data_IF_324310459852
#
_entry.id   IF_324310459852
#
_cell.length_a   1.000
_cell.length_b   1.000
_cell.length_c   1.000
_cell.angle_alpha   90.00
_cell.angle_beta   90.00
_cell.angle_gamma   90.00
#
_symmetry.space_group_name_H-M   'P 1'
#
loop_
_entity.id
_entity.type
_entity.pdbx_description
1 polymer ?
#
# COMPACT_ATOMS: atom_id res chain seq x y z
N UNK A 1 -12.58 -0.28 18.27
CA UNK A 1 -11.89 0.34 17.15
C UNK A 1 -12.26 0.86 16.38
N UNK A 2 -12.35 -0.03 15.29
CA UNK A 2 -13.66 0.16 14.36
C UNK A 2 -14.71 0.79 14.65
N UNK A 3 -15.52 0.84 15.65
CA UNK A 3 -16.66 1.64 15.69
C UNK A 3 -15.95 3.15 16.41
N UNK A 4 -15.08 3.43 16.95
CA UNK A 4 -14.51 4.58 17.29
C UNK A 4 -14.05 5.30 15.79
N UNK A 5 -13.81 4.59 14.71
CA UNK A 5 -13.21 5.25 13.54
C UNK A 5 -14.55 5.82 12.84
N UNK A 6 -15.29 5.35 12.67
CA UNK A 6 -16.72 5.12 12.43
C UNK A 6 -17.67 5.81 13.12
N UNK A 7 -17.38 6.16 14.53
CA UNK A 7 -18.68 7.29 15.25
C UNK A 7 -17.76 8.52 15.34
N UNK A 8 -16.58 8.87 15.57
CA UNK A 8 -15.71 10.01 15.36
C UNK A 8 -15.77 10.78 14.66
N UNK A 9 -15.36 10.52 13.38
CA UNK A 9 -15.20 11.15 12.24
C UNK A 9 -16.90 11.15 11.54
N UNK A 10 -16.66 12.83 10.82
CA UNK A 10 -18.19 12.93 10.54
C UNK A 10 -18.56 11.79 9.08
N UNK A 11 -19.71 11.97 9.05
CA UNK A 11 -20.04 11.59 7.44
C UNK A 11 -19.98 11.54 6.34
N UNK A 12 -19.65 13.11 6.06
CA UNK A 12 -19.13 13.52 4.65
C UNK A 12 -17.89 13.00 4.57
N UNK A 13 -16.87 13.21 5.62
CA UNK A 13 -15.21 12.98 5.73
C UNK A 13 -15.23 11.57 5.20
N UNK A 14 -13.96 11.84 4.54
CA UNK A 14 -13.43 10.33 3.42
C UNK A 14 -12.55 9.47 4.82
N UNK A 15 -13.17 8.41 5.06
CA UNK A 15 -11.98 7.66 6.28
C UNK A 15 -10.81 7.14 5.49
N UNK A 16 -9.98 6.58 5.86
CA UNK A 16 -8.59 6.10 5.71
C UNK A 16 -8.44 4.93 6.19
N UNK A 17 -8.17 3.65 5.42
CA UNK A 17 -7.94 2.67 6.15
C UNK A 17 -6.80 2.01 5.57
N UNK A 18 -5.92 1.33 5.99
CA UNK A 18 -4.96 0.80 5.66
C UNK A 18 -5.76 -0.72 5.91
N UNK A 19 -5.69 -1.60 4.90
CA UNK A 19 -6.15 -3.08 4.98
C UNK A 19 -4.62 -3.47 5.32
N UNK A 20 -4.26 -4.49 6.16
CA UNK A 20 -2.79 -5.05 6.31
C UNK A 20 -3.14 -6.50 7.14
N UNK A 21 -3.89 -7.24 6.51
CA UNK A 21 -4.64 -8.83 7.50
C UNK A 21 -4.18 -9.97 6.30
N UNK A 22 -3.54 -9.98 4.92
CA UNK A 22 -3.17 -10.72 4.12
C UNK A 22 -3.14 -12.08 4.75
N UNK A 23 -3.28 -13.46 4.86
CA UNK A 23 -2.68 -14.81 5.07
C UNK A 23 -1.10 -14.44 4.76
N UNK A 24 0.02 -15.35 5.87
CA UNK A 24 1.07 -15.34 5.38
C UNK A 24 1.86 -13.70 4.96
N UNK A 25 1.18 -12.57 5.52
CA UNK A 25 2.06 -11.76 5.58
C UNK A 25 3.39 -10.88 5.86
N UNK A 26 3.85 -10.34 4.84
CA UNK A 26 5.49 -10.48 5.23
C UNK A 26 6.14 -12.26 5.39
N UNK A 27 5.72 -12.68 4.11
CA UNK A 27 6.75 -14.02 3.69
C UNK A 27 8.04 -13.72 3.56
N UNK A 28 8.27 -12.44 3.30
CA UNK A 28 10.11 -12.67 3.19
C UNK A 28 10.59 -12.12 4.61
N UNK A 29 10.36 -11.21 4.96
CA UNK A 29 11.35 -10.87 5.78
C UNK A 29 11.02 -11.68 7.11
N UNK A 30 9.04 -11.55 7.26
CA UNK A 30 8.91 -12.73 8.64
C UNK A 30 8.88 -11.31 9.90
N UNK A 31 9.25 -10.27 10.06
CA UNK A 31 9.17 -9.25 10.57
C UNK A 31 7.76 -8.99 11.26
N UNK A 32 6.50 -8.96 10.14
CA UNK A 32 5.58 -8.61 10.35
C UNK A 32 4.34 -9.62 10.36
N UNK A 33 4.09 -10.72 10.89
CA UNK A 33 3.60 -11.94 10.80
C UNK A 33 2.96 -11.97 11.90
N UNK A 34 2.41 -11.15 13.34
CA UNK A 34 1.63 -11.33 13.77
C UNK A 34 -0.04 -11.02 13.42
N UNK A 35 -0.80 -11.36 14.12
CA UNK A 35 -1.72 -11.28 14.03
C UNK A 35 -2.95 -12.63 13.51
N UNK A 36 -4.25 -12.93 13.80
CA UNK A 36 -5.60 -13.89 13.80
C UNK A 36 -5.37 -13.90 12.70
N UNK A 37 -4.91 -13.73 11.93
CA UNK A 37 -5.84 -14.38 9.57
C UNK A 37 -4.40 -15.36 9.55
N UNK A 38 -4.45 -16.31 9.42
CA UNK A 38 -4.10 -17.88 9.36
C UNK A 38 -4.47 -18.38 7.91
N UNK A 39 -5.38 -17.89 7.25
CA UNK A 39 -5.74 -18.72 5.90
C UNK A 39 -7.21 -17.34 5.22
N UNK A 40 -7.29 -17.98 4.04
CA UNK A 40 -8.53 -17.80 3.63
C UNK A 40 -9.64 -17.58 4.36
N UNK A 41 -10.04 -18.39 4.62
CA UNK A 41 -11.40 -18.04 5.52
C UNK A 41 -11.38 -17.10 7.07
N UNK A 42 -10.71 -16.90 7.80
CA UNK A 42 -10.02 -16.15 8.32
C UNK A 42 -9.82 -14.84 8.06
N UNK A 43 -9.32 -14.23 6.42
CA UNK A 43 -9.14 -13.14 6.29
C UNK A 43 -10.74 -13.20 5.43
N UNK A 44 -11.37 -13.29 5.02
CA UNK A 44 -12.71 -13.56 4.72
C UNK A 44 -13.45 -12.62 5.67
N UNK A 45 -13.35 -13.32 6.78
CA UNK A 45 -14.04 -12.97 7.87
C UNK A 45 -13.40 -11.54 8.53
N UNK A 46 -12.13 -11.25 9.04
CA UNK A 46 -11.58 -10.56 8.62
C UNK A 46 -11.64 -8.99 8.01
N UNK A 47 -11.99 -9.57 6.73
CA UNK A 47 -12.92 -8.46 5.60
C UNK A 47 -14.08 -8.03 6.43
N UNK A 48 -14.88 -9.21 6.83
CA UNK A 48 -16.47 -8.91 6.80
C UNK A 48 -16.55 -8.09 7.30
N UNK A 49 -16.12 -8.27 9.40
CA UNK A 49 -15.89 -7.33 10.06
C UNK A 49 -15.55 -6.21 10.36
N UNK A 50 -14.57 -5.54 8.97
CA UNK A 50 -14.00 -4.32 8.62
C UNK A 50 -15.30 -3.87 7.84
N UNK A 51 -16.08 -4.34 6.44
CA UNK A 51 -17.21 -4.30 5.77
C UNK A 51 -18.00 -3.73 6.29
N UNK A 52 -18.57 -4.46 7.34
CA UNK A 52 -20.22 -4.46 8.06
C UNK A 52 -20.28 -2.76 9.28
N UNK A 53 -18.52 -2.82 9.94
CA UNK A 53 -18.50 -1.43 10.45
C UNK A 53 -18.47 -0.26 9.90
N UNK A 54 -17.56 -0.40 8.19
CA UNK A 54 -17.44 0.67 7.71
C UNK A 54 -18.85 0.81 6.80
N UNK A 55 -19.98 -0.01 6.77
CA UNK A 55 -20.97 0.22 6.03
C UNK A 55 -20.94 0.67 4.70
N UNK A 56 -22.02 1.88 4.12
CA UNK A 56 -22.00 2.43 2.92
C UNK A 56 -20.85 3.93 2.99
N UNK A 57 -20.34 4.01 3.98
CA UNK A 57 -19.65 5.42 4.39
C UNK A 57 -18.66 5.71 2.96
N UNK A 58 -17.81 6.96 3.19
CA UNK A 58 -16.98 7.38 2.71
C UNK A 58 -15.82 6.67 2.76
N UNK A 59 -14.89 6.04 2.18
CA UNK A 59 -13.76 5.44 2.63
C UNK A 59 -12.88 5.26 1.20
N UNK A 60 -11.24 5.50 1.85
CA UNK A 60 -10.50 5.01 0.73
C UNK A 60 -9.91 4.07 1.27
N UNK A 61 -9.74 2.61 0.71
CA UNK A 61 -8.69 2.00 1.54
C UNK A 61 -7.34 1.60 0.75
N UNK A 62 -6.15 1.80 1.61
CA UNK A 62 -4.77 1.12 1.13
C UNK A 62 -4.83 -0.23 1.34
N UNK A 63 -4.63 -1.17 -0.06
CA UNK A 63 -4.85 -2.43 0.11
C UNK A 63 -3.74 -3.34 0.23
N UNK A 64 -3.67 -4.15 1.14
CA UNK A 64 -2.19 -4.77 1.65
C UNK A 64 -0.48 -4.15 1.16
N UNK A 65 -0.03 -3.36 2.34
CA UNK A 65 1.03 -3.47 2.15
C UNK A 65 2.28 -4.24 1.30
N UNK A 66 3.29 -4.20 0.01
CA UNK A 66 3.80 -5.26 -0.59
C UNK A 66 3.58 -6.14 -0.36
N UNK A 67 2.36 -6.36 -0.90
CA UNK A 67 1.48 -8.00 -1.33
C UNK A 67 1.58 -8.24 -2.86
N UNK A 68 1.32 -6.64 -4.03
CA UNK A 68 1.99 -7.39 -4.95
C UNK A 68 3.07 -6.72 -5.24
N UNK A 69 4.24 -6.43 -4.59
CA UNK A 69 5.32 -6.09 -4.41
C UNK A 69 6.11 -7.63 -4.61
N UNK A 70 5.85 -8.09 -3.34
CA UNK A 70 6.26 -9.88 -3.06
C UNK A 70 5.55 -10.76 -4.19
N UNK A 71 4.55 -10.71 -5.09
CA UNK A 71 3.96 -11.57 -5.93
C UNK A 71 4.72 -10.94 -7.30
N UNK A 72 5.53 -9.73 -7.54
CA UNK A 72 6.30 -9.05 -8.78
C UNK A 72 7.56 -9.95 -8.35
N UNK A 73 7.87 -9.96 -7.44
CA UNK A 73 9.46 -10.86 -7.69
C UNK A 73 9.56 -12.20 -8.29
N UNK A 74 10.89 -12.41 -9.03
CA UNK A 74 10.50 -13.41 -9.29
C UNK A 74 11.20 -14.27 -8.58
N UNK A 75 10.45 -15.49 -7.89
CA UNK A 75 11.03 -16.60 -7.29
C UNK A 75 10.48 -15.91 -5.90
N UNK A 76 9.65 -14.93 -6.13
CA UNK A 76 9.35 -14.43 -4.44
C UNK A 76 8.40 -15.22 -3.65
N UNK A 77 7.99 -15.01 -2.54
CA UNK A 77 6.77 -16.18 -2.21
C UNK A 77 5.65 -15.73 -1.65
N UNK A 78 5.17 -14.74 -2.69
CA UNK A 78 3.90 -14.25 -2.79
C UNK A 78 3.27 -15.28 -3.18
N UNK A 79 3.42 -15.74 -4.65
CA UNK A 79 2.53 -16.66 -5.20
C UNK A 79 2.01 -18.54 -4.84
N UNK A 80 3.46 -18.49 -3.72
CA UNK A 80 3.26 -19.50 -2.87
C UNK A 80 2.45 -19.26 -1.99
N UNK A 81 2.47 -18.15 -0.83
CA UNK A 81 1.52 -17.56 -0.19
C UNK A 81 0.29 -17.08 -0.34
N UNK A 82 -0.22 -17.48 -1.85
CA UNK A 82 -1.76 -17.50 -2.15
C UNK A 82 -2.07 -15.83 -2.55
N UNK A 83 -1.16 -14.88 -2.28
CA UNK A 83 -1.47 -13.95 -2.14
C UNK A 83 -2.54 -13.10 -3.80
N UNK A 84 -2.57 -13.44 -4.55
CA UNK A 84 -3.32 -13.16 -5.72
C UNK A 84 -4.64 -12.95 -5.17
N UNK A 85 -4.95 -14.97 -5.23
CA UNK A 85 -6.55 -15.14 -5.03
C UNK A 85 -7.31 -14.28 -3.29
N UNK A 86 -6.15 -14.19 -2.65
CA UNK A 86 -6.62 -13.38 -1.60
C UNK A 86 -6.96 -11.89 -1.19
N UNK A 87 -5.96 -11.31 -2.22
CA UNK A 87 -6.11 -9.89 -3.11
C UNK A 87 -7.55 -9.80 -3.42
N UNK A 88 -7.76 -11.15 -4.63
CA UNK A 88 -9.13 -10.97 -5.23
C UNK A 88 -10.35 -10.86 -4.36
N UNK A 89 -10.10 -11.73 -3.20
CA UNK A 89 -10.76 -11.50 -1.77
C UNK A 89 -11.27 -10.19 -1.53
N UNK A 90 -10.34 -9.57 -1.22
CA UNK A 90 -10.39 -7.74 -0.71
C UNK A 90 -10.54 -7.00 -1.61
N UNK A 91 -10.89 -7.29 -2.76
CA UNK A 91 -10.76 -6.34 -3.79
C UNK A 91 -12.26 -6.12 -3.95
N UNK A 92 -12.91 -7.93 -4.60
CA UNK A 92 -14.63 -8.09 -3.78
C UNK A 92 -15.61 -7.38 -2.67
N UNK A 93 -14.60 -8.27 -1.60
CA UNK A 93 -15.24 -7.61 -0.37
C UNK A 93 -15.61 -6.21 -0.58
N UNK A 94 -14.14 -5.23 -0.36
CA UNK A 94 -14.06 -3.96 0.04
C UNK A 94 -15.02 -2.89 -1.45
N UNK A 95 -14.84 -3.47 -2.33
CA UNK A 95 -15.87 -2.74 -3.77
C UNK A 95 -16.68 -2.91 -3.45
N UNK A 96 -17.27 -3.08 -2.73
CA UNK A 96 -19.01 -3.57 -2.63
C UNK A 96 -19.57 -2.16 -1.96
N UNK A 97 -19.30 -1.73 -1.17
CA UNK A 97 -18.93 -0.40 -1.15
C UNK A 97 -19.08 1.09 -2.43
N UNK A 98 -20.17 1.17 -2.69
CA UNK A 98 -19.98 1.92 -3.68
C UNK A 98 -19.76 3.43 -4.07
N UNK A 99 -19.40 3.87 -2.05
CA UNK A 99 -18.39 4.84 -1.72
C UNK A 99 -16.91 4.79 -1.62
N UNK A 100 -16.31 3.79 -1.50
CA UNK A 100 -15.13 3.22 -1.07
C UNK A 100 -14.22 3.68 -2.74
N UNK A 101 -13.27 4.09 -2.25
CA UNK A 101 -11.70 3.96 -3.48
C UNK A 101 -10.74 3.41 -2.76
N UNK A 102 -10.54 2.25 -3.84
CA UNK A 102 -9.45 1.35 -3.41
C UNK A 102 -8.40 1.24 -4.20
N UNK A 103 -7.49 1.50 -3.47
CA UNK A 103 -5.64 1.53 -3.85
C UNK A 103 -4.71 1.04 -3.41
N UNK A 104 -4.33 -0.09 -4.45
CA UNK A 104 -3.46 -1.54 -3.97
C UNK A 104 -2.06 -1.36 -4.17
N UNK A 105 -1.35 -1.26 -3.09
CA UNK A 105 0.06 -1.04 -2.71
C UNK A 105 0.90 -2.35 -3.35
N UNK A 106 1.91 -1.75 -4.72
CA UNK A 106 2.48 -2.47 -5.59
C UNK A 106 4.05 -2.65 -5.05
N UNK A 107 4.85 -1.84 -4.10
CA UNK A 107 5.80 -1.53 -4.03
C UNK A 107 6.68 -0.73 -4.80
N UNK A 108 6.90 0.10 -4.50
CA UNK A 108 7.72 1.22 -5.78
C UNK A 108 8.33 0.53 -6.59
N UNK A 109 9.21 -0.15 -6.04
CA UNK A 109 10.94 -0.38 -6.68
C UNK A 109 10.38 -1.76 -8.12
N UNK A 110 8.95 -2.36 -7.80
CA UNK A 110 8.25 -3.08 -8.93
C UNK A 110 8.24 -2.46 -10.28
N UNK A 111 8.06 -1.05 -10.08
CA UNK A 111 7.49 -0.56 -10.86
C UNK A 111 8.74 0.49 -11.69
N UNK A 112 10.09 0.35 -11.72
CA UNK A 112 11.40 1.12 -11.54
C UNK A 112 11.89 0.27 -12.97
N UNK A 113 11.85 -1.79 -13.04
CA UNK A 113 11.81 -2.39 -14.17
C UNK A 113 10.30 -2.95 -14.61
N UNK A 114 10.88 -3.17 -15.95
CA UNK A 114 9.80 -3.63 -16.95
C UNK A 114 9.23 -4.92 -16.58
N UNK A 115 10.24 -5.59 -15.90
CA UNK A 115 9.72 -6.81 -16.09
C UNK A 115 8.58 -7.68 -14.84
N UNK A 116 9.00 -6.53 -13.78
CA UNK A 116 8.21 -6.72 -12.70
C UNK A 116 6.56 -5.57 -12.75
N UNK A 117 6.99 -4.38 -13.50
CA UNK A 117 5.90 -3.66 -14.01
C UNK A 117 4.98 -4.11 -14.54
N UNK A 118 5.50 -5.18 -15.50
CA UNK A 118 4.37 -6.08 -16.34
C UNK A 118 3.49 -6.95 -15.57
N UNK A 119 4.32 -7.60 -14.53
CA UNK A 119 3.41 -8.41 -13.47
C UNK A 119 2.96 -7.85 -12.69
N UNK A 120 2.63 -6.63 -12.16
CA UNK A 120 2.19 -5.60 -11.34
C UNK A 120 0.86 -5.32 -12.58
N UNK A 121 0.92 -5.17 -13.68
CA UNK A 121 -0.33 -4.95 -14.64
C UNK A 121 -0.97 -5.87 -15.01
N UNK A 122 -0.44 -6.94 -14.67
CA UNK A 122 -1.36 -8.30 -15.08
C UNK A 122 -1.95 -8.49 -13.95
N UNK A 123 -1.59 -8.11 -12.34
CA UNK A 123 -2.04 -8.62 -11.48
C UNK A 123 -2.95 -7.67 -11.23
N UNK A 124 -2.79 -6.35 -11.40
CA UNK A 124 -3.99 -5.15 -11.36
C UNK A 124 -4.72 -5.38 -12.40
N UNK A 125 -4.74 -6.41 -13.66
CA UNK A 125 -5.64 -6.38 -14.37
C UNK A 125 -6.91 -7.45 -13.68
N UNK A 126 -6.12 -8.73 -13.25
CA UNK A 126 -6.62 -9.88 -12.37
C UNK A 126 -7.63 -9.63 -11.72
N UNK A 127 -7.27 -8.44 -10.80
CA UNK A 127 -7.58 -7.35 -9.99
C UNK A 127 -8.95 -6.37 -10.01
N UNK A 128 -8.81 -6.00 -11.11
CA UNK A 128 -9.79 -4.93 -11.30
C UNK A 128 -10.66 -5.93 -12.34
N UNK A 129 -10.73 -7.12 -12.34
CA UNK A 129 -12.17 -8.30 -12.75
C UNK A 129 -12.73 -8.85 -11.57
N UNK A 130 -12.27 -9.00 -11.08
CA UNK A 130 -12.56 -9.41 -8.89
C UNK A 130 -13.52 -7.94 -8.57
N UNK A 131 -13.60 -6.75 -8.66
CA UNK A 131 -14.36 -5.60 -8.27
C UNK A 131 -13.37 -4.31 -9.03
N UNK A 132 -13.91 -3.16 -8.17
CA UNK A 132 -13.57 -1.68 -8.94
C UNK A 132 -12.39 -1.11 -7.71
N UNK A 133 -11.23 -1.21 -8.83
CA UNK A 133 -10.10 -0.18 -8.18
C UNK A 133 -9.94 1.25 -9.03
N UNK A 134 -9.52 2.22 -8.02
CA UNK A 134 -9.12 3.76 -8.07
C UNK A 134 -7.42 3.56 -8.67
N UNK A 135 -6.57 2.85 -8.06
CA UNK A 135 -5.32 2.84 -8.57
C UNK A 135 -4.42 2.35 -7.82
N UNK A 136 -3.24 2.70 -7.24
CA UNK A 136 -2.15 2.33 -6.52
C UNK A 136 -1.70 2.70 -5.69
N UNK A 137 -1.13 2.43 -4.82
CA UNK A 137 -0.38 3.12 -3.59
C UNK A 137 1.34 2.43 -3.88
N UNK A 138 2.09 3.59 -3.66
CA UNK A 138 3.06 3.34 -3.86
C UNK A 138 3.87 4.51 -2.78
N UNK A 139 5.72 3.86 -2.93
CA UNK A 139 6.58 4.56 -1.65
C UNK A 139 6.03 4.69 -0.12
N UNK A 140 5.26 3.58 -0.04
CA UNK A 140 4.65 2.86 1.19
C UNK A 140 5.77 2.73 2.12
N UNK A 141 6.30 3.36 3.63
CA UNK A 141 7.27 3.13 4.72
C UNK A 141 8.35 3.45 3.32
N UNK A 142 8.30 4.34 2.14
CA UNK A 142 9.85 4.36 2.04
C UNK A 142 9.89 6.16 1.69
N UNK A 143 10.93 6.43 0.89
CA UNK A 143 11.86 7.53 0.98
C UNK A 143 12.36 8.43 -0.40
N UNK A 144 11.14 7.68 -1.66
CA UNK A 144 11.15 8.28 -2.69
C UNK A 144 10.98 9.18 -3.14
N UNK A 145 11.30 10.57 -4.00
CA UNK A 145 10.34 11.90 -4.47
C UNK A 145 8.98 11.96 -4.91
N UNK A 146 8.09 12.88 -4.77
CA UNK A 146 6.80 13.22 -5.64
C UNK A 146 6.86 13.07 -6.92
N UNK A 147 8.42 13.38 -7.32
CA UNK A 147 8.42 13.28 -8.80
C UNK A 147 9.16 11.95 -9.16
N UNK A 148 10.01 11.56 -8.92
CA UNK A 148 10.09 9.88 -9.16
C UNK A 148 8.98 9.32 -9.00
N UNK A 149 7.84 9.41 -8.12
CA UNK A 149 6.53 8.78 -7.93
C UNK A 149 5.84 8.97 -8.87
N UNK A 150 5.83 10.16 -9.28
CA UNK A 150 4.82 10.64 -10.51
C UNK A 150 5.58 9.83 -12.44
N UNK A 151 6.43 9.76 -11.95
CA UNK A 151 6.95 9.54 -13.30
C UNK A 151 6.63 7.95 -13.46
N UNK A 152 7.11 7.16 -12.35
CA UNK A 152 7.15 5.62 -12.66
C UNK A 152 5.15 5.68 -12.15
N UNK A 153 4.42 6.11 -11.77
CA UNK A 153 3.20 6.10 -11.91
C UNK A 153 2.59 6.27 -13.61
N UNK A 154 3.50 6.96 -13.93
CA UNK A 154 3.10 7.40 -15.49
C UNK A 154 3.24 5.98 -16.72
N UNK A 155 4.69 5.45 -16.21
CA UNK A 155 4.90 4.53 -16.66
C UNK A 155 3.95 2.60 -16.53
N UNK A 156 3.36 2.65 -15.12
CA UNK A 156 2.55 2.02 -14.88
C UNK A 156 1.03 2.11 -15.50
N UNK A 157 0.47 3.67 -15.91
CA UNK A 157 -0.33 3.78 -16.45
C UNK A 157 -0.62 3.70 -18.26
N UNK A 158 0.92 3.99 -18.29
CA UNK A 158 1.15 3.26 -20.27
C UNK A 158 1.01 2.23 -20.43
N UNK A 159 1.82 1.23 -19.30
CA UNK A 159 1.96 0.00 -19.68
C UNK A 159 0.63 -1.01 -19.29
N UNK A 160 -0.23 -0.19 -18.24
CA UNK A 160 -1.95 -0.89 -18.29
C UNK A 160 -2.78 -0.48 -19.32
N UNK A 161 -2.59 0.81 -19.95
CA UNK A 161 -3.05 1.29 -20.96
C UNK A 161 -4.28 2.09 -20.41
N UNK A 162 -4.22 2.50 -19.19
CA UNK A 162 -5.67 3.40 -18.29
C UNK A 162 -5.14 4.53 -17.75
N UNK A 163 -4.94 5.33 -18.18
CA UNK A 163 -4.61 6.95 -17.73
C UNK A 163 -5.04 7.13 -16.39
N UNK A 164 -6.36 6.46 -15.80
CA UNK A 164 -7.59 6.99 -15.17
C UNK A 164 -6.92 6.09 -13.54
N UNK A 165 -5.83 4.73 -13.99
CA UNK A 165 -5.37 4.34 -12.78
C UNK A 165 -4.28 5.13 -12.10
N UNK A 166 -5.02 5.73 -10.98
CA UNK A 166 -3.85 7.01 -10.45
C UNK A 166 -3.23 6.31 -9.30
N UNK A 167 -2.08 7.26 -8.51
CA UNK A 167 -1.84 6.84 -7.44
C UNK A 167 -1.78 7.17 -6.73
N UNK A 168 -1.33 7.33 -4.95
CA UNK A 168 -1.08 7.74 -4.12
C UNK A 168 0.55 7.51 -3.45
N UNK A 169 1.05 8.63 -3.22
CA UNK A 169 2.48 8.30 -2.63
C UNK A 169 1.91 8.65 -1.52
N UNK A 170 2.68 7.69 -0.20
CA UNK A 170 3.51 7.93 1.12
C UNK A 170 4.82 8.48 1.08
N UNK A 171 4.19 10.01 1.74
CA UNK A 171 4.99 10.99 1.49
C UNK A 171 5.37 11.65 3.39
N UNK A 172 5.18 10.53 3.76
CA UNK A 172 5.19 10.00 5.79
C UNK A 172 6.94 10.40 5.70
N UNK A 173 7.91 10.08 5.37
CA UNK A 173 9.38 10.29 4.94
C UNK A 173 10.21 10.64 4.02
N UNK A 174 9.50 11.25 3.05
CA UNK A 174 10.24 11.49 1.93
C UNK A 174 10.52 12.75 1.40
N UNK A 175 10.98 13.69 2.23
CA UNK A 175 11.60 15.29 2.23
C UNK A 175 12.63 15.68 1.65
N UNK A 176 13.70 14.68 1.94
CA UNK A 176 15.02 14.64 1.56
C UNK A 176 15.20 13.55 0.23
N UNK A 177 15.64 14.12 -0.95
CA UNK A 177 15.96 13.01 -1.94
C UNK A 177 16.70 12.17 -1.18
N UNK A 178 16.51 10.63 -1.69
CA UNK A 178 17.07 9.07 -0.68
C UNK A 178 18.40 9.07 -1.41
N UNK A 179 19.51 9.00 -1.03
CA UNK A 179 20.95 9.45 -1.32
C UNK A 179 21.08 7.78 -1.87
N UNK A 180 20.67 6.81 -1.59
CA UNK A 180 20.87 5.43 -1.04
C UNK A 180 19.64 4.89 -1.35
N UNK A 181 19.71 3.50 -1.86
CA UNK A 181 18.20 1.96 -2.11
C UNK A 181 17.80 1.88 -0.39
N UNK A 182 18.82 2.46 0.64
CA UNK A 182 18.55 2.06 1.69
C UNK A 182 16.53 2.16 2.02
N UNK A 183 16.07 1.05 3.15
CA UNK A 183 14.98 1.22 3.53
C UNK A 183 14.38 1.27 5.19
N UNK A 184 16.43 1.30 6.02
CA UNK A 184 15.34 0.80 7.00
C UNK A 184 15.93 1.94 8.23
N UNK A 185 15.49 2.66 8.56
CA UNK A 185 15.96 3.64 9.62
C UNK A 185 16.24 4.58 8.76
N UNK A 186 16.38 5.50 7.59
CA UNK A 186 17.25 6.19 6.81
C UNK A 186 17.18 7.54 7.72
N UNK A 187 18.60 7.77 8.45
CA UNK A 187 18.83 8.59 9.09
C UNK A 187 18.79 10.28 8.43
N UNK A 188 19.19 10.55 7.15
CA UNK A 188 18.87 11.61 6.68
C UNK A 188 17.23 11.89 6.30
N UNK A 189 16.58 11.14 6.30
CA UNK A 189 15.14 11.19 5.84
C UNK A 189 14.57 12.45 6.73
N UNK A 190 13.48 12.70 5.99
CA UNK A 190 12.52 13.60 6.83
C UNK A 190 11.38 13.80 6.38
N UNK A 191 9.87 14.54 7.41
CA UNK A 191 8.86 14.16 6.85
C UNK A 191 8.61 15.20 5.72
N UNK A 192 7.86 14.36 4.64
CA UNK A 192 7.26 14.86 3.64
C UNK A 192 6.31 15.71 3.79
N UNK A 193 5.66 16.12 2.28
CA UNK A 193 4.62 17.02 2.24
C UNK A 193 3.02 16.41 3.57
N UNK A 194 2.77 17.22 3.73
CA UNK A 194 1.20 16.46 4.53
C UNK A 194 0.29 15.97 3.97
N UNK A 195 -0.58 15.01 4.13
CA UNK A 195 -1.61 14.47 3.66
C UNK A 195 -2.53 15.68 2.72
N UNK A 196 -2.94 15.30 1.60
CA UNK A 196 -3.59 16.22 0.76
C UNK A 196 -4.42 15.59 -0.48
N UNK A 197 -5.32 15.79 -0.87
CA UNK A 197 -5.60 15.54 -2.16
C UNK A 197 -5.41 16.59 -3.08
N UNK A 198 -4.60 17.76 -2.87
CA UNK A 198 -4.53 18.94 -3.69
C UNK A 198 -3.08 18.77 -3.81
N UNK A 199 -2.59 17.64 -4.69
CA UNK A 199 -1.36 17.02 -4.75
C UNK A 199 -0.52 18.20 -6.04
N UNK A 200 -1.58 18.74 -6.64
CA UNK A 200 -1.31 19.34 -8.43
C UNK A 200 -0.20 18.75 -9.50
N UNK A 201 -0.36 17.31 -9.01
CA UNK A 201 0.38 16.57 -10.05
C UNK A 201 -1.02 15.64 -10.36
N UNK A 202 -1.08 15.46 -11.56
CA UNK A 202 -2.07 15.27 -12.61
C UNK A 202 -2.22 13.69 -12.30
N UNK A 203 -1.37 12.51 -12.17
CA UNK A 203 -1.58 11.38 -12.01
C UNK A 203 -1.01 10.83 -10.57
N UNK A 204 -1.25 11.84 -9.57
CA UNK A 204 -1.00 11.58 -8.39
C UNK A 204 -2.47 12.04 -7.49
N UNK A 205 -3.00 11.01 -7.17
CA UNK A 205 -4.68 11.49 -6.25
C UNK A 205 -4.27 11.63 -5.19
N UNK A 206 -3.44 11.76 -4.17
CA UNK A 206 -3.18 11.99 -3.22
C UNK A 206 -1.75 11.92 -2.27
N UNK A 207 -1.27 12.99 -1.53
CA UNK A 207 -0.62 12.69 -0.92
C UNK A 207 -0.74 11.94 0.66
N UNK A 208 -0.30 10.88 1.36
CA UNK A 208 -0.39 10.18 2.54
C UNK A 208 0.84 10.16 3.46
N UNK A 209 0.24 10.17 4.67
CA UNK A 209 1.49 9.17 5.84
C UNK A 209 0.79 7.94 6.13
N UNK A 210 1.38 6.99 5.12
CA UNK A 210 0.49 5.68 5.32
C UNK A 210 1.36 4.96 6.68
N UNK A 211 2.86 5.05 5.85
CA UNK A 211 3.82 4.76 7.43
C UNK A 211 3.51 5.70 8.40
N UNK A 212 3.53 5.71 9.50
CA UNK A 212 3.38 6.36 10.40
C UNK A 212 4.62 7.17 10.99
N UNK A 213 5.46 8.37 10.77
CA UNK A 213 6.03 8.97 11.10
C UNK A 213 6.74 9.11 12.44
N UNK A 214 8.05 8.46 12.26
CA UNK A 214 8.41 7.98 14.07
C UNK A 214 8.93 7.17 14.19
N UNK A 215 7.80 6.00 13.59
CA UNK A 215 7.62 4.70 14.12
C UNK A 215 9.07 3.61 13.11
N UNK A 216 9.76 2.65 14.33
CA UNK A 216 10.82 2.10 13.66
C UNK A 216 10.62 0.96 12.52
N UNK A 217 11.18 1.18 11.54
CA UNK A 217 11.43 -0.32 9.89
C UNK A 217 12.09 -1.66 10.40
N UNK A 218 12.34 -1.45 12.40
CA UNK A 218 12.77 -2.47 12.72
C UNK A 218 14.06 -2.60 13.15
N UNK A 219 14.46 -3.57 13.46
CA UNK A 219 16.33 -4.10 13.68
C UNK A 219 16.46 -3.88 12.22
N UNK A 220 17.60 -2.91 11.97
CA UNK A 220 18.76 -2.41 10.81
C UNK A 220 20.25 -3.05 11.44
N UNK A 221 21.07 -3.24 10.27
CA UNK A 221 22.23 -3.29 10.17
C UNK A 221 22.77 -2.69 9.34
N UNK A 222 23.41 -1.92 10.06
CA UNK A 222 24.50 -0.20 9.73
C UNK A 222 25.35 -0.64 9.46
N UNK A 223 26.02 -1.04 8.51
CA UNK A 223 27.95 -1.41 8.80
C UNK A 223 27.64 -2.61 9.66
N UNK A 224 28.63 -2.40 10.77
CA UNK A 224 28.64 -4.06 11.64
C UNK A 224 27.52 -3.57 12.50
N UNK A 225 26.76 -2.65 12.92
CA UNK A 225 26.08 -2.63 14.03
C UNK A 225 24.95 -2.87 13.88
N UNK A 226 24.19 -3.50 14.55
CA UNK A 226 22.63 -3.83 14.93
C UNK A 226 21.73 -2.80 15.85
N UNK A 227 21.23 -2.16 15.27
CA UNK A 227 20.17 -1.31 16.10
C UNK A 227 18.86 -0.95 15.81
N UNK A 228 18.10 -0.72 16.84
CA UNK A 228 16.17 -0.30 16.78
C UNK A 228 16.65 1.36 17.20
N UNK A 229 16.31 1.66 15.70
CA UNK A 229 16.04 3.37 15.51
C UNK A 229 14.85 3.65 15.34
N UNK A 230 14.16 4.91 16.27
CA UNK A 230 13.17 5.64 15.76
C UNK A 230 13.35 6.29 14.67
N UNK A 231 12.58 6.32 13.48
CA UNK A 231 13.07 6.89 12.34
C UNK A 231 12.52 7.90 12.52
N UNK A 232 12.83 9.07 12.33
CA UNK A 232 12.11 10.55 11.95
C UNK A 232 12.09 10.82 10.67
#
# INVERSE_FOLDING_TARGET
MLDDITTKCAEDTRMTIVVYGIPDKDCNAGLSTDGSVKSTADYKSFLKELTDAVGERKVLYVVEPDAVGLLAEEGGCGKTAGYLENLKVAVEALSANANAELYVDVGYWTLEYEAQRSTVVTVMTELSSAGTLKGITINTSNYRSNKQMSELCTNFQTDMGKKGMNCIVDTSRNYNEPKTTDWCNVLEAGIGHPPTSETNITNLDYFMWIKRPGESDGTCTVGSVTVEYIAF
#
